data_IF_812438394759
#
_entry.id   IF_812438394759
#
_cell.length_a   1.000
_cell.length_b   1.000
_cell.length_c   1.000
_cell.angle_alpha   90.00
_cell.angle_beta   90.00
_cell.angle_gamma   90.00
#
_symmetry.space_group_name_H-M   'P 1'
#
loop_
_entity.id
_entity.type
_entity.pdbx_description
1 polymer ?
#
# COMPACT_ATOMS: atom_id res chain seq x y z
N UNK A 1 2.88 8.16 0.17
CA UNK A 1 3.46 7.76 1.35
C UNK A 1 4.78 7.00 1.92
N UNK A 2 4.96 8.08 3.10
CA UNK A 2 6.89 7.61 3.31
C UNK A 2 6.90 6.71 4.18
N UNK A 3 8.15 6.36 4.09
CA UNK A 3 8.64 4.95 4.55
C UNK A 3 8.73 5.21 6.21
N UNK A 4 9.03 6.73 6.44
CA UNK A 4 9.29 6.97 7.99
C UNK A 4 7.81 6.66 8.91
N UNK A 5 6.81 6.63 7.94
CA UNK A 5 5.57 5.76 8.59
C UNK A 5 4.68 5.18 9.03
N UNK A 6 5.43 4.54 7.79
CA UNK A 6 4.74 3.32 7.96
C UNK A 6 5.58 2.50 9.22
N UNK A 7 6.78 2.86 9.65
CA UNK A 7 7.78 2.23 10.27
C UNK A 7 7.27 2.31 11.88
N UNK A 8 6.40 3.21 11.96
CA UNK A 8 5.50 3.58 13.73
C UNK A 8 4.15 2.71 14.00
N UNK A 9 4.02 1.95 12.67
CA UNK A 9 2.60 1.56 12.97
C UNK A 9 2.63 -0.03 12.92
N UNK A 10 1.28 -0.56 13.74
CA UNK A 10 1.28 -1.81 14.47
C UNK A 10 1.36 -2.71 13.24
N UNK A 11 1.26 -3.65 13.48
CA UNK A 11 1.14 -4.97 12.07
C UNK A 11 -0.31 -4.85 11.97
N UNK A 12 -1.40 -5.45 12.99
CA UNK A 12 -2.45 -4.86 12.44
C UNK A 12 -2.92 -3.85 11.54
N UNK A 13 -2.81 -2.54 11.95
CA UNK A 13 -2.95 -1.31 11.42
C UNK A 13 -1.73 -1.22 9.93
N UNK A 14 -0.99 -2.08 9.89
CA UNK A 14 0.03 -1.96 8.39
C UNK A 14 -1.37 -3.16 7.45
N UNK A 15 -2.01 -3.84 8.25
CA UNK A 15 -2.63 -4.77 7.69
C UNK A 15 -3.60 -4.16 6.90
N UNK A 16 -4.67 -3.34 8.13
CA UNK A 16 -5.88 -2.56 7.26
C UNK A 16 -5.45 -1.43 6.49
N UNK A 17 -4.44 -0.61 6.76
CA UNK A 17 -3.97 0.25 5.58
C UNK A 17 -3.23 -0.85 4.36
N UNK A 18 -2.84 -1.23 3.96
CA UNK A 18 -2.96 -2.52 3.04
C UNK A 18 -3.79 -2.68 2.36
N UNK A 19 -5.39 -3.43 3.10
CA UNK A 19 -6.50 -3.55 2.51
C UNK A 19 -6.75 -2.24 1.39
N UNK A 20 -6.75 -1.11 2.22
CA UNK A 20 -7.44 0.14 1.80
C UNK A 20 -7.04 0.48 0.86
N UNK A 21 -5.62 0.44 0.50
CA UNK A 21 -4.75 0.91 -0.55
C UNK A 21 -4.47 -0.14 -1.81
N UNK A 22 -4.90 -1.26 -1.41
CA UNK A 22 -5.62 -2.06 -2.43
C UNK A 22 -7.01 -1.93 -2.84
N UNK A 23 -7.63 -1.45 -1.97
CA UNK A 23 -9.23 -0.91 -2.52
C UNK A 23 -9.08 0.17 -3.40
N UNK A 24 -8.16 1.43 -2.77
CA UNK A 24 -7.51 2.74 -3.41
C UNK A 24 -7.26 2.12 -4.88
N UNK A 25 -6.15 1.54 -5.32
CA UNK A 25 -5.39 0.83 -6.39
C UNK A 25 -6.62 0.29 -7.49
N UNK A 26 -7.83 -0.55 -7.00
CA UNK A 26 -8.93 -1.14 -7.79
C UNK A 26 -9.53 0.13 -7.94
N UNK A 27 -10.33 0.97 -7.18
CA UNK A 27 -10.75 2.30 -7.95
C UNK A 27 -10.02 2.86 -8.73
N UNK A 28 -9.03 3.60 -8.80
CA UNK A 28 -8.16 3.68 -9.90
C UNK A 28 -8.00 3.22 -11.02
N UNK A 29 -7.62 2.21 -10.77
CA UNK A 29 -7.30 0.78 -12.34
C UNK A 29 -9.38 0.78 -12.73
N UNK A 30 -10.28 0.70 -12.03
CA UNK A 30 -11.13 0.80 -12.94
C UNK A 30 -11.51 2.42 -13.32
N UNK A 31 -11.28 3.45 -12.76
CA UNK A 31 -11.08 4.80 -13.26
C UNK A 31 -10.23 4.80 -14.35
N UNK A 32 -9.09 3.88 -14.69
CA UNK A 32 -8.48 4.00 -15.59
C UNK A 32 -8.96 3.65 -17.10
N UNK A 33 -9.50 2.16 -16.80
CA UNK A 33 -10.14 1.32 -17.77
C UNK A 33 -11.59 2.08 -18.48
N UNK A 34 -12.14 3.03 -17.43
CA UNK A 34 -13.47 3.77 -18.11
C UNK A 34 -12.76 5.61 -18.71
N UNK A 35 -11.39 5.19 -18.89
CA UNK A 35 -10.83 6.61 -19.52
C UNK A 35 -11.05 7.85 -18.72
N UNK A 36 -11.26 7.38 -17.77
CA UNK A 36 -11.82 9.03 -16.69
C UNK A 36 -10.91 9.35 -15.50
N UNK A 37 -9.38 8.46 -15.87
CA UNK A 37 -8.37 8.84 -14.91
C UNK A 37 -7.75 10.24 -15.22
N UNK A 38 -8.09 11.42 -14.33
CA UNK A 38 -6.96 11.84 -14.23
C UNK A 38 -5.44 11.99 -13.93
N UNK A 39 -5.34 11.55 -12.96
CA UNK A 39 -4.20 11.15 -12.18
C UNK A 39 -3.44 10.09 -12.37
N UNK A 40 -2.56 9.89 -13.19
CA UNK A 40 -2.08 8.72 -13.96
C UNK A 40 -0.97 8.53 -12.56
N UNK A 41 -0.41 9.16 -12.26
CA UNK A 41 1.06 8.95 -11.30
C UNK A 41 0.82 8.29 -9.80
N UNK A 42 -0.57 8.40 -9.90
CA UNK A 42 -1.19 7.82 -8.54
C UNK A 42 -1.14 6.08 -8.37
N UNK A 43 -1.32 5.75 -9.77
CA UNK A 43 -1.27 4.13 -9.57
C UNK A 43 0.01 3.48 -8.95
N UNK A 44 1.04 3.91 -10.15
CA UNK A 44 2.21 3.69 -9.61
C UNK A 44 2.53 4.16 -8.14
N UNK A 45 2.39 5.20 -7.44
CA UNK A 45 2.94 5.44 -6.19
C UNK A 45 2.12 4.96 -5.44
N UNK A 46 0.35 4.16 -5.70
CA UNK A 46 0.28 3.29 -5.02
C UNK A 46 0.32 1.76 -4.94
N UNK A 47 1.14 1.49 -5.93
CA UNK A 47 1.66 0.11 -6.19
C UNK A 47 3.05 0.09 -5.00
N UNK A 48 3.61 1.19 -5.52
CA UNK A 48 4.91 1.56 -4.29
C UNK A 48 4.25 1.41 -2.89
N UNK A 49 3.39 2.18 -2.59
CA UNK A 49 3.03 2.05 -1.12
C UNK A 49 2.62 0.64 -0.61
N UNK A 50 2.03 -0.05 -1.59
CA UNK A 50 1.34 -1.44 -1.22
C UNK A 50 2.78 -2.62 -1.10
N UNK A 51 3.75 -1.99 -1.75
CA UNK A 51 4.86 -3.04 -1.74
C UNK A 51 5.80 -2.56 -0.61
N UNK A 52 6.05 -1.50 -0.02
CA UNK A 52 6.71 -1.21 1.06
C UNK A 52 5.81 -1.56 2.64
N UNK A 53 4.33 -1.90 2.30
CA UNK A 53 3.87 -2.09 3.32
C UNK A 53 4.12 -3.51 3.23
N UNK A 54 4.21 -4.54 2.36
CA UNK A 54 4.42 -5.86 2.10
C UNK A 54 5.38 -5.96 3.04
N UNK A 55 6.57 -5.23 2.52
CA UNK A 55 7.87 -5.60 3.20
C UNK A 55 8.12 -5.16 4.49
N UNK A 56 7.36 -4.53 4.99
CA UNK A 56 7.90 -3.83 6.39
C UNK A 56 6.79 -5.22 7.05
N UNK A 57 5.71 -5.15 7.27
CA UNK A 57 4.70 -6.79 7.38
C UNK A 57 5.91 -8.12 7.43
N UNK A 58 6.06 -8.21 6.47
CA UNK A 58 7.42 -9.56 5.95
C UNK A 58 8.63 -9.21 6.99
N UNK A 59 8.95 -8.30 6.88
CA UNK A 59 10.46 -7.71 7.68
C UNK A 59 9.80 -7.99 9.58
N UNK A 60 8.55 -7.41 9.91
CA UNK A 60 8.21 -7.68 11.08
C UNK A 60 7.82 -9.09 11.46
N UNK A 61 7.60 -10.14 10.58
CA UNK A 61 7.41 -11.26 10.04
C UNK A 61 8.90 -11.77 10.76
N UNK A 62 9.85 -11.99 10.20
CA UNK A 62 10.55 -12.56 10.21
C UNK A 62 11.90 -12.21 11.36
N UNK A 63 11.56 -11.00 12.07
CA UNK A 63 11.52 -10.26 13.27
C UNK A 63 11.48 -11.56 14.45
N UNK A 64 10.05 -11.68 14.35
CA UNK A 64 9.25 -12.77 15.62
C UNK A 64 9.73 -14.13 15.58
N UNK A 65 10.87 -14.82 14.15
CA UNK A 65 10.88 -16.00 13.78
C UNK A 65 12.80 -16.02 14.59
N UNK A 66 13.14 -15.23 15.09
CA UNK A 66 14.59 -14.87 15.62
C UNK A 66 14.50 -14.82 17.19
#
# INVERSE_FOLDING_TARGET
MEFSELKNKNLKELNELLNETRSELFDYQLKARNKQLKQFHKIPELRKTVARITMLVSSLGKKNNI
#
